data_IF_163141152483
#
_entry.id   IF_163141152483
#
_cell.length_a   1.000
_cell.length_b   1.000
_cell.length_c   1.000
_cell.angle_alpha   90.00
_cell.angle_beta   90.00
_cell.angle_gamma   90.00
#
_symmetry.space_group_name_H-M   'P 1'
#
loop_
_entity.id
_entity.type
_entity.pdbx_description
1 polymer ?
#
# COMPACT_ATOMS: atom_id res chain seq x y z
N UNK A 1 -2.88 5.25 -11.56
CA UNK A 1 -1.88 4.40 -11.41
C UNK A 1 -1.02 3.56 -10.46
N UNK A 2 -2.01 2.59 -9.77
CA UNK A 2 -1.84 2.02 -8.37
C UNK A 2 -1.37 0.87 -9.37
N UNK A 3 -0.31 0.11 -8.57
CA UNK A 3 0.77 -0.94 -9.19
C UNK A 3 -0.27 -1.73 -8.39
N UNK A 4 -0.28 -3.43 -8.20
CA UNK A 4 -0.83 -4.35 -7.55
C UNK A 4 -0.30 -4.47 -6.06
N UNK A 5 -1.28 -4.00 -4.92
CA UNK A 5 -1.15 -3.78 -3.60
C UNK A 5 -0.55 -5.39 -3.32
N UNK A 6 0.42 -5.17 -2.38
CA UNK A 6 0.73 -6.54 -2.40
C UNK A 6 0.29 -6.52 -0.77
N UNK A 7 -0.18 -8.13 -0.58
CA UNK A 7 -1.70 -8.38 0.47
C UNK A 7 -0.33 -8.16 1.99
N UNK A 8 0.96 -8.66 2.16
CA UNK A 8 1.59 -8.39 2.82
C UNK A 8 1.68 -7.02 3.48
N UNK A 9 1.32 -5.96 2.98
CA UNK A 9 1.41 -4.87 3.18
C UNK A 9 -0.51 -4.41 3.82
N UNK A 10 -1.39 -5.20 3.29
CA UNK A 10 -2.62 -4.74 3.73
C UNK A 10 -2.53 -6.02 5.05
N UNK A 11 -1.87 -6.75 6.09
CA UNK A 11 -1.75 -7.39 6.77
C UNK A 11 -1.34 -6.70 8.05
N UNK A 12 -0.35 -5.64 7.78
CA UNK A 12 0.04 -4.27 8.57
C UNK A 12 -1.10 -3.35 8.47
N UNK A 13 -1.69 -2.85 7.49
CA UNK A 13 -2.53 -1.85 7.13
C UNK A 13 -3.83 -2.28 8.22
N UNK A 14 -4.31 -3.09 8.33
CA UNK A 14 -5.71 -3.33 8.56
C UNK A 14 -5.61 -3.29 10.23
N UNK A 15 -4.31 -4.36 10.94
CA UNK A 15 -4.04 -3.60 12.55
C UNK A 15 -4.23 -2.14 13.09
N UNK A 16 -3.63 -1.40 11.70
CA UNK A 16 -3.76 -0.09 12.03
C UNK A 16 -4.88 0.64 12.17
N UNK A 17 -5.51 0.47 11.08
CA UNK A 17 -7.14 0.66 10.96
C UNK A 17 -7.97 0.30 12.11
N UNK A 18 -7.69 -0.92 12.43
CA UNK A 18 -8.65 -1.05 13.65
C UNK A 18 -8.07 -0.42 14.92
N UNK A 19 -6.85 -0.10 15.51
CA UNK A 19 -6.49 0.86 16.18
C UNK A 19 -6.72 2.22 15.91
N UNK A 20 -7.26 2.85 14.72
CA UNK A 20 -7.30 4.06 14.33
C UNK A 20 -9.05 4.25 14.92
N UNK A 21 -9.65 2.73 14.42
CA UNK A 21 -11.51 3.10 14.78
C UNK A 21 -11.49 3.36 16.45
N UNK A 22 -10.74 2.10 17.04
CA UNK A 22 -11.09 2.23 18.70
C UNK A 22 -10.68 3.67 19.06
N UNK A 23 -9.72 4.58 18.56
CA UNK A 23 -9.27 6.17 19.09
C UNK A 23 -10.29 7.24 18.52
N UNK A 24 -10.96 6.69 17.45
CA UNK A 24 -12.56 7.77 16.85
C UNK A 24 -13.08 7.33 17.79
N UNK A 25 -13.55 6.06 18.28
CA UNK A 25 -14.45 5.51 19.11
C UNK A 25 -14.71 5.89 20.58
N UNK A 26 -13.24 5.98 20.76
CA UNK A 26 -12.77 6.57 22.60
C UNK A 26 -12.60 8.12 22.44
N UNK A 27 -13.51 8.58 21.13
CA UNK A 27 -13.58 10.01 21.80
C UNK A 27 -11.97 10.95 20.98
N UNK A 28 -10.92 10.19 20.81
CA UNK A 28 -9.86 10.73 20.36
C UNK A 28 -9.78 11.12 18.40
N UNK A 29 -10.66 11.75 18.13
CA UNK A 29 -11.07 11.43 16.67
C UNK A 29 -9.85 11.80 15.43
N UNK A 30 -8.91 12.69 16.40
CA UNK A 30 -7.60 13.27 15.70
C UNK A 30 -6.38 12.36 15.12
N UNK A 31 -6.47 11.68 16.42
CA UNK A 31 -5.26 10.69 16.30
C UNK A 31 -6.35 9.39 15.59
N UNK A 32 -7.32 9.00 15.02
CA UNK A 32 -7.65 7.98 14.21
C UNK A 32 -7.42 8.53 12.58
N UNK A 33 -7.67 9.60 12.63
CA UNK A 33 -7.82 10.44 11.19
C UNK A 33 -6.30 10.76 10.82
N UNK A 34 -5.53 10.89 11.87
CA UNK A 34 -4.16 10.59 11.66
C UNK A 34 -3.32 9.15 11.15
N UNK A 35 -4.02 8.46 11.64
CA UNK A 35 -3.63 6.83 11.99
C UNK A 35 -3.73 6.74 9.93
N UNK A 36 -5.66 6.72 10.12
CA UNK A 36 -6.39 6.47 8.53
C UNK A 36 -4.99 7.06 7.34
N UNK A 37 -4.73 8.28 7.48
CA UNK A 37 -3.92 9.24 6.53
C UNK A 37 -2.67 8.44 6.09
N UNK A 38 -2.20 7.90 7.26
CA UNK A 38 -0.85 7.25 7.87
C UNK A 38 -0.54 5.90 6.81
N UNK A 39 -2.04 4.70 6.94
CA UNK A 39 -2.32 3.71 6.24
C UNK A 39 -2.44 4.08 4.86
N UNK A 40 -3.53 5.05 4.62
CA UNK A 40 -3.09 5.34 3.18
C UNK A 40 -2.22 5.64 2.39
N UNK A 41 -1.65 6.29 3.03
CA UNK A 41 0.26 6.58 2.47
C UNK A 41 0.88 5.62 2.82
N UNK A 42 0.69 4.67 3.51
CA UNK A 42 1.95 3.15 3.62
C UNK A 42 0.89 2.31 2.29
N UNK A 43 0.04 2.38 1.92
CA UNK A 43 -1.02 1.26 0.54
C UNK A 43 -0.14 1.96 -0.45
N UNK A 44 -0.57 3.15 -0.82
CA UNK A 44 -0.19 4.12 -1.90
C UNK A 44 1.51 4.42 -1.78
N UNK A 45 2.35 4.14 -1.23
CA UNK A 45 3.66 4.05 -1.44
C UNK A 45 4.08 2.52 -2.07
N UNK A 46 3.77 1.75 -1.20
CA UNK A 46 3.48 0.07 -1.09
C UNK A 46 3.25 -0.11 -3.26
N UNK A 47 2.18 0.14 -3.17
CA UNK A 47 1.45 0.28 -4.56
C UNK A 47 2.36 0.93 -5.88
N UNK A 48 2.83 1.92 -5.48
CA UNK A 48 4.05 2.51 -6.19
C UNK A 48 5.27 1.85 -6.45
N UNK A 49 5.76 1.30 -5.05
CA UNK A 49 6.66 0.50 -5.40
C UNK A 49 7.03 -0.44 -5.94
N UNK A 50 6.03 -1.77 -5.53
CA UNK A 50 5.44 -2.75 -6.14
C UNK A 50 4.91 -2.94 -7.83
N UNK A 51 5.43 -1.83 -8.75
CA UNK A 51 4.52 -1.74 -9.44
C UNK A 51 5.63 -2.94 -10.49
N UNK A 52 4.90 -3.38 -11.89
CA UNK A 52 5.57 -4.42 -12.64
C UNK A 52 6.82 -3.63 -13.48
N UNK A 53 7.88 -3.88 -13.24
CA UNK A 53 9.04 -3.58 -13.83
C UNK A 53 8.77 -3.95 -14.93
N UNK A 54 8.51 -3.59 -15.87
CA UNK A 54 8.16 -3.57 -17.50
C UNK A 54 9.87 -4.26 -17.98
N UNK A 55 9.73 -5.59 -17.86
CA UNK A 55 10.85 -6.47 -18.25
C UNK A 55 10.66 -6.26 -19.40
N UNK A 56 12.39 -5.62 -20.58
CA UNK A 56 11.97 -5.73 -21.49
C UNK A 56 12.29 -6.90 -22.20
N UNK A 57 10.99 -7.14 -23.11
CA UNK A 57 10.95 -8.05 -24.24
C UNK A 57 12.23 -9.07 -24.50
N UNK A 58 12.23 -10.29 -24.29
CA UNK A 58 13.16 -10.96 -24.66
C UNK A 58 13.82 -10.44 -26.09
N UNK A 59 15.27 -9.99 -26.20
CA UNK A 59 15.28 -9.87 -27.72
C UNK A 59 15.66 -10.96 -28.08
N UNK A 60 14.70 -11.62 -28.91
CA UNK A 60 15.30 -12.74 -29.32
C UNK A 60 16.57 -12.36 -30.85
N UNK A 61 17.52 -12.80 -30.53
CA UNK A 61 18.60 -12.34 -31.33
C UNK A 61 18.76 -13.49 -32.27
N UNK A 62 17.53 -13.14 -33.37
CA UNK A 62 18.16 -13.81 -34.51
C UNK A 62 19.41 -13.71 -35.43
N UNK A 63 20.28 -14.37 -34.68
CA UNK A 63 21.78 -14.89 -35.60
C UNK A 63 21.65 -15.59 -36.34
N UNK A 64 21.16 -15.22 -37.45
CA UNK A 64 21.07 -16.31 -38.90
C UNK A 64 21.93 -15.40 -39.95
#
# INVERSE_FOLDING_TARGET
MFGRVDPFCLFAVLPMLTIAGFFIWGGIAIVGVVLIFLAILIVVIDSWANRPVKKPAPRYRDDR
#
